data_IF_306121595625
#
_entry.id   IF_306121595625
#
_cell.length_a   1.000
_cell.length_b   1.000
_cell.length_c   1.000
_cell.angle_alpha   90.00
_cell.angle_beta   90.00
_cell.angle_gamma   90.00
#
_symmetry.space_group_name_H-M   'P 1'
#
loop_
_entity.id
_entity.type
_entity.pdbx_description
1 polymer ?
#
# COMPACT_ATOMS: atom_id res chain seq x y z
N UNK A 1 -44.42 5.13 -6.72
CA UNK A 1 -42.92 5.31 -7.73
C UNK A 1 -41.76 4.39 -7.68
N UNK A 2 -41.29 4.07 -8.83
CA UNK A 2 -40.39 2.79 -8.65
C UNK A 2 -38.99 3.07 -8.07
N UNK A 3 -38.67 2.30 -6.94
CA UNK A 3 -37.32 2.71 -6.67
C UNK A 3 -36.29 1.60 -7.57
N UNK A 4 -36.02 2.18 -8.15
CA UNK A 4 -34.95 1.67 -9.26
C UNK A 4 -33.31 1.38 -8.54
N UNK A 5 -33.07 0.34 -7.87
CA UNK A 5 -32.38 -0.18 -6.74
C UNK A 5 -31.31 -0.95 -8.14
N UNK A 6 -30.19 -0.01 -8.30
CA UNK A 6 -29.28 -0.34 -9.58
C UNK A 6 -28.69 -1.56 -8.81
N UNK A 7 -28.84 -2.85 -9.03
CA UNK A 7 -28.42 -3.77 -8.41
C UNK A 7 -26.87 -3.95 -8.93
N UNK A 8 -26.19 -3.28 -7.82
CA UNK A 8 -24.53 -3.63 -8.01
C UNK A 8 -24.42 -4.75 -7.94
N UNK A 9 -23.94 -5.09 -9.57
CA UNK A 9 -23.28 -6.17 -10.00
C UNK A 9 -22.07 -6.80 -9.10
N UNK A 10 -22.19 -7.86 -8.89
CA UNK A 10 -21.42 -8.81 -7.81
C UNK A 10 -20.26 -8.84 -8.11
N UNK A 11 -19.36 -7.64 -7.74
CA UNK A 11 -18.05 -7.29 -7.73
C UNK A 11 -16.90 -8.21 -7.12
N UNK A 12 -17.80 -9.30 -6.92
CA UNK A 12 -17.02 -10.49 -6.07
C UNK A 12 -15.94 -10.94 -6.75
N UNK A 13 -14.68 -10.60 -6.90
CA UNK A 13 -13.61 -12.00 -7.06
C UNK A 13 -13.49 -12.66 -6.67
N UNK A 14 -12.83 -14.16 -6.95
CA UNK A 14 -13.18 -15.28 -6.36
C UNK A 14 -11.90 -15.34 -5.11
N UNK A 15 -11.58 -14.12 -5.11
CA UNK A 15 -10.66 -13.75 -4.02
C UNK A 15 -11.04 -12.59 -3.00
N UNK A 16 -12.41 -11.97 -3.37
CA UNK A 16 -12.94 -11.42 -2.26
C UNK A 16 -13.93 -12.34 -1.71
N UNK A 17 -14.97 -13.41 -2.89
CA UNK A 17 -15.06 -14.56 -2.23
C UNK A 17 -14.37 -15.65 -1.03
N UNK A 18 -13.15 -16.08 -1.49
CA UNK A 18 -12.13 -16.61 -0.83
C UNK A 18 -12.01 -15.88 1.14
N UNK A 19 -11.75 -14.44 0.82
CA UNK A 19 -11.91 -13.56 2.13
C UNK A 19 -13.37 -13.60 3.10
N UNK A 20 -14.41 -13.92 2.26
CA UNK A 20 -15.84 -13.96 3.04
C UNK A 20 -15.60 -14.71 4.29
N UNK A 21 -14.94 -16.30 4.16
CA UNK A 21 -14.95 -16.94 5.65
C UNK A 21 -14.44 -16.20 6.58
N UNK A 22 -13.37 -15.29 6.45
CA UNK A 22 -12.51 -14.73 7.75
C UNK A 22 -13.28 -13.02 7.42
N UNK A 23 -14.55 -12.67 7.36
CA UNK A 23 -15.18 -11.59 7.83
C UNK A 23 -16.31 -11.63 8.72
N UNK A 24 -16.27 -11.14 9.96
CA UNK A 24 -17.55 -11.09 10.74
C UNK A 24 -18.44 -10.11 10.40
N UNK A 25 -19.54 -10.66 10.81
CA UNK A 25 -20.80 -9.83 10.93
C UNK A 25 -21.49 -10.03 12.36
N UNK A 26 -21.35 -8.68 12.83
CA UNK A 26 -22.09 -8.25 14.29
C UNK A 26 -23.47 -7.99 14.44
N UNK A 27 -24.24 -8.01 13.57
CA UNK A 27 -25.37 -7.73 13.49
C UNK A 27 -26.40 -8.49 14.03
N UNK A 28 -26.93 -8.15 15.44
CA UNK A 28 -27.99 -9.28 16.33
C UNK A 28 -26.89 -10.15 16.93
N UNK A 29 -25.91 -10.42 17.43
CA UNK A 29 -25.03 -10.67 18.07
C UNK A 29 -24.44 -10.56 19.80
N UNK A 30 -23.81 -11.11 20.40
CA UNK A 30 -24.12 -10.91 21.62
C UNK A 30 -22.26 -10.38 21.58
N UNK A 31 -21.73 -9.14 22.47
CA UNK A 31 -21.06 -8.74 22.95
C UNK A 31 -20.13 -10.37 23.84
N UNK A 32 -18.90 -11.15 23.09
CA UNK A 32 -18.27 -11.69 23.80
C UNK A 32 -17.02 -11.12 24.45
N UNK A 33 -16.05 -12.18 25.18
CA UNK A 33 -14.59 -12.44 25.11
C UNK A 33 -14.40 -12.96 23.34
N UNK A 34 -13.06 -13.14 23.38
CA UNK A 34 -12.57 -13.97 22.37
C UNK A 34 -12.63 -15.66 22.87
N UNK A 35 -13.19 -15.91 24.07
CA UNK A 35 -13.36 -17.10 24.00
C UNK A 35 -15.02 -17.88 24.06
N UNK A 36 -15.63 -16.82 23.48
CA UNK A 36 -17.38 -16.97 23.69
C UNK A 36 -17.49 -16.68 24.96
N UNK A 37 -17.49 -16.52 25.84
CA UNK A 37 -18.20 -15.83 27.12
C UNK A 37 -18.90 -14.60 27.06
N UNK A 38 -20.10 -14.79 26.86
CA UNK A 38 -21.22 -13.28 27.11
C UNK A 38 -20.65 -12.20 28.03
N UNK A 39 -20.41 -11.33 27.31
CA UNK A 39 -19.86 -9.68 28.51
C UNK A 39 -21.23 -9.43 28.86
N UNK A 40 -21.60 -8.65 30.45
CA UNK A 40 -22.45 -8.15 31.15
C UNK A 40 -22.57 -6.69 30.99
N UNK A 41 -21.58 -6.86 31.50
CA UNK A 41 -21.11 -4.96 31.72
C UNK A 41 -20.04 -4.95 31.13
N UNK A 42 -19.68 -3.81 30.19
CA UNK A 42 -18.67 -3.47 29.26
C UNK A 42 -18.08 -2.04 29.78
N UNK A 43 -18.94 -1.44 30.72
CA UNK A 43 -18.99 0.02 31.31
C UNK A 43 -17.52 -0.07 32.71
N UNK A 44 -17.42 -1.23 33.01
CA UNK A 44 -16.79 -1.13 34.26
C UNK A 44 -16.37 -2.48 34.64
N UNK A 45 -14.80 -2.00 35.05
CA UNK A 45 -13.62 -3.78 35.86
C UNK A 45 -14.69 -3.51 37.01
N UNK A 46 -13.84 -5.09 37.71
CA UNK A 46 -14.69 -5.71 38.90
C UNK A 46 -13.57 -5.18 39.96
N UNK A 47 -14.06 -4.46 40.85
CA UNK A 47 -13.75 -3.91 42.15
C UNK A 47 -13.81 -4.50 43.32
N UNK A 48 -13.12 -4.52 44.71
CA UNK A 48 -13.64 -5.13 45.74
C UNK A 48 -14.96 -4.38 46.39
N UNK A 49 -15.59 -3.82 45.74
CA UNK A 49 -16.84 -2.64 45.95
C UNK A 49 -16.59 -1.26 45.53
N UNK A 50 -17.83 -1.00 44.78
CA UNK A 50 -18.38 0.13 43.94
C UNK A 50 -16.75 1.16 43.84
N UNK A 51 -16.29 1.61 44.63
CA UNK A 51 -15.08 2.20 44.95
C UNK A 51 -13.80 1.98 45.51
N UNK A 52 -13.78 0.68 45.05
CA UNK A 52 -12.90 -0.34 45.91
C UNK A 52 -11.60 -0.01 44.91
N UNK A 53 -10.64 -0.98 44.82
CA UNK A 53 -9.38 -1.54 43.94
C UNK A 53 -9.68 -2.66 42.89
N UNK A 54 -9.33 -2.34 42.19
CA UNK A 54 -9.50 -3.26 40.48
C UNK A 54 -9.14 -4.60 41.55
N UNK A 55 -9.45 -6.01 40.80
CA UNK A 55 -9.48 -7.26 41.17
C UNK A 55 -8.76 -7.90 39.53
N UNK A 56 -7.47 -8.39 39.96
CA UNK A 56 -6.72 -9.40 39.41
C UNK A 56 -7.57 -10.49 38.53
N UNK A 57 -8.46 -11.31 39.25
CA UNK A 57 -9.35 -12.15 39.09
C UNK A 57 -10.23 -11.86 37.60
N UNK A 58 -10.17 -10.52 37.29
CA UNK A 58 -11.17 -10.01 36.30
C UNK A 58 -10.26 -10.38 34.61
N UNK A 59 -10.82 -11.48 34.38
CA UNK A 59 -10.39 -11.28 32.91
C UNK A 59 -11.07 -11.26 31.78
N UNK A 60 -12.31 -10.67 32.07
CA UNK A 60 -12.59 -10.10 30.75
C UNK A 60 -11.95 -8.45 30.50
N UNK A 61 -12.12 -7.41 31.68
CA UNK A 61 -11.07 -6.59 31.54
C UNK A 61 -9.69 -7.07 30.90
N UNK A 62 -8.74 -7.41 31.17
CA UNK A 62 -7.30 -8.64 31.13
C UNK A 62 -7.11 -8.92 29.98
N UNK A 63 -8.08 -9.35 28.93
CA UNK A 63 -8.29 -10.52 28.15
C UNK A 63 -8.38 -8.50 26.60
N UNK A 64 -9.43 -7.97 26.85
CA UNK A 64 -9.65 -6.71 26.29
C UNK A 64 -8.05 -5.80 25.58
N UNK A 65 -7.85 -5.60 27.21
CA UNK A 65 -6.20 -4.67 27.39
C UNK A 65 -5.19 -5.35 26.91
N UNK A 66 -5.25 -6.61 27.31
CA UNK A 66 -3.88 -7.62 26.22
C UNK A 66 -4.03 -7.34 24.92
N UNK A 67 -5.18 -7.40 24.26
CA UNK A 67 -5.47 -7.54 22.71
C UNK A 67 -5.50 -6.15 22.60
N UNK A 68 -5.49 -5.10 23.35
CA UNK A 68 -5.63 -3.72 22.87
C UNK A 68 -3.75 -3.41 22.77
N UNK A 69 -3.26 -4.05 24.04
CA UNK A 69 -1.76 -3.28 23.74
C UNK A 69 -0.97 -4.23 22.85
N UNK A 70 -1.25 -5.03 22.23
CA UNK A 70 -1.04 -5.86 21.55
C UNK A 70 -1.10 -5.58 19.90
N UNK A 71 -2.02 -4.29 20.06
CA UNK A 71 -3.00 -3.99 18.35
C UNK A 71 -1.58 -3.71 17.21
N UNK A 72 -0.54 -3.19 17.83
CA UNK A 72 0.57 -2.41 16.79
C UNK A 72 1.71 -3.65 16.30
N UNK A 73 1.50 -3.92 15.26
CA UNK A 73 2.61 -4.53 14.49
C UNK A 73 3.60 -3.56 14.02
N UNK A 74 4.93 -3.78 13.76
CA UNK A 74 5.67 -2.73 13.05
C UNK A 74 5.23 -2.30 11.43
N UNK A 75 5.70 -1.42 11.10
CA UNK A 75 5.51 -1.06 9.98
C UNK A 75 6.71 -1.61 8.74
N UNK A 76 6.30 -1.02 7.46
CA UNK A 76 7.19 -1.30 6.77
C UNK A 76 8.35 -0.65 6.97
N UNK A 77 9.63 -0.46 6.79
CA UNK A 77 10.78 0.02 6.46
C UNK A 77 10.50 1.52 5.95
N UNK A 78 10.05 0.83 4.60
CA UNK A 78 9.71 2.01 3.48
C UNK A 78 8.62 1.79 3.22
N UNK A 79 7.68 2.49 2.76
CA UNK A 79 6.16 2.58 1.66
C UNK A 79 5.42 2.46 3.44
N UNK A 80 5.52 2.62 4.06
CA UNK A 80 4.82 2.81 5.81
C UNK A 80 3.47 3.04 5.35
N UNK A 81 3.54 4.72 4.97
CA UNK A 81 2.06 4.98 4.82
C UNK A 81 1.10 4.64 3.16
N UNK A 82 0.59 4.09 2.85
CA UNK A 82 -0.69 3.65 1.53
C UNK A 82 -1.80 2.85 2.26
N UNK A 83 -2.49 2.99 0.95
CA UNK A 83 -3.37 2.90 0.92
C UNK A 83 -3.78 1.62 -0.32
N UNK A 84 -4.90 0.67 0.21
CA UNK A 84 -5.25 -0.56 -0.61
C UNK A 84 -6.30 -0.84 -1.37
N UNK A 85 -6.29 -1.31 -2.45
CA UNK A 85 -7.93 -1.66 -3.32
C UNK A 85 -8.53 -3.28 -3.57
N UNK A 86 -9.16 -3.67 -3.84
CA UNK A 86 -9.24 -4.91 -4.74
C UNK A 86 -9.90 -4.37 -6.20
N UNK A 87 -9.47 -5.62 -7.22
CA UNK A 87 -9.86 -5.40 -8.29
C UNK A 87 -9.91 -6.35 -9.24
N UNK A 88 -9.54 -6.76 -10.45
CA UNK A 88 -9.62 -7.60 -11.29
C UNK A 88 -8.79 -7.17 -12.47
N UNK A 89 -7.55 -8.01 -12.98
CA UNK A 89 -7.13 -7.95 -14.15
C UNK A 89 -7.61 -8.55 -15.15
N UNK A 90 -7.48 -8.18 -16.84
CA UNK A 90 -7.87 -8.80 -18.19
C UNK A 90 -6.96 -8.63 -19.00
N UNK A 91 -6.69 -9.27 -19.86
CA UNK A 91 -5.77 -9.64 -21.01
C UNK A 91 -6.16 -8.91 -21.84
N UNK A 92 -5.91 -8.38 -23.01
CA UNK A 92 -6.73 -7.88 -24.15
C UNK A 92 -7.00 -8.78 -24.80
N UNK A 93 -5.82 -9.27 -25.07
CA UNK A 93 -5.13 -10.72 -26.55
C UNK A 93 -4.03 -11.71 -25.75
N UNK A 94 -4.77 -12.94 -25.82
CA UNK A 94 -3.25 -13.99 -25.35
C UNK A 94 -1.94 -13.43 -26.01
N UNK A 95 -0.69 -13.54 -25.01
CA UNK A 95 0.79 -13.34 -24.71
C UNK A 95 1.42 -14.18 -25.60
N UNK A 96 0.55 -15.39 -25.72
CA UNK A 96 1.22 -17.10 -25.90
C UNK A 96 3.12 -16.62 -26.60
N UNK A 97 2.43 -16.04 -27.44
CA UNK A 97 4.00 -15.72 -28.68
C UNK A 97 5.14 -14.80 -27.25
N UNK A 98 4.79 -14.54 -26.12
CA UNK A 98 5.64 -13.98 -25.55
C UNK A 98 5.84 -14.39 -24.15
N UNK A 99 5.19 -15.09 -23.63
CA UNK A 99 5.24 -15.54 -22.50
C UNK A 99 4.20 -16.76 -22.01
N UNK A 100 4.95 -17.54 -21.36
CA UNK A 100 3.53 -18.76 -20.92
C UNK A 100 2.62 -18.41 -19.39
N UNK A 101 3.37 -17.41 -19.02
CA UNK A 101 2.59 -16.61 -17.63
C UNK A 101 0.88 -16.92 -17.86
N UNK A 102 -0.09 -17.45 -17.20
CA UNK A 102 -1.24 -18.09 -17.12
C UNK A 102 -2.58 -16.84 -17.45
N UNK A 103 -1.73 -15.97 -16.33
CA UNK A 103 -2.96 -14.86 -16.69
C UNK A 103 -2.99 -13.68 -17.51
N UNK A 104 -1.78 -13.80 -18.65
CA UNK A 104 -1.82 -13.35 -19.63
C UNK A 104 -2.01 -14.08 -21.14
N UNK A 105 -3.36 -15.26 -20.88
CA UNK A 105 -3.10 -16.21 -22.29
C UNK A 105 -4.13 -16.22 -22.64
N UNK A 106 -5.30 -15.49 -21.82
CA UNK A 106 -7.45 -16.01 -22.48
C UNK A 106 -7.76 -14.31 -21.81
N UNK A 107 -8.08 -13.84 -22.95
CA UNK A 107 -8.46 -12.41 -22.65
C UNK A 107 -10.22 -12.24 -21.84
N UNK A 108 -10.58 -13.76 -21.45
CA UNK A 108 -11.59 -13.90 -21.35
C UNK A 108 -11.79 -13.96 -19.62
N UNK A 109 -10.47 -14.57 -19.23
CA UNK A 109 -10.40 -14.58 -17.57
C UNK A 109 -10.25 -13.34 -16.93
N UNK A 110 -10.95 -13.30 -15.83
CA UNK A 110 -10.45 -11.92 -14.67
C UNK A 110 -9.88 -12.86 -13.56
N UNK A 111 -8.55 -11.99 -13.89
CA UNK A 111 -7.35 -12.54 -12.80
C UNK A 111 -7.88 -11.68 -11.18
N UNK A 112 -8.32 -12.06 -10.51
CA UNK A 112 -8.43 -10.81 -9.18
C UNK A 112 -6.66 -10.04 -8.74
N UNK A 113 -6.76 -8.85 -8.15
CA UNK A 113 -6.01 -8.30 -8.14
C UNK A 113 -6.01 -7.27 -6.56
N UNK A 114 -4.90 -7.29 -5.73
CA UNK A 114 -5.07 -6.17 -4.20
C UNK A 114 -4.00 -5.66 -4.90
N UNK A 115 -4.41 -4.46 -5.15
CA UNK A 115 -3.23 -3.21 -5.48
C UNK A 115 -3.13 -2.78 -4.41
N UNK A 116 -1.66 -2.29 -3.59
CA UNK A 116 -1.40 -1.53 -2.78
C UNK A 116 -0.76 0.14 -3.13
N UNK A 117 -1.05 1.52 -2.84
CA UNK A 117 -0.42 2.29 -3.79
C UNK A 117 0.38 3.18 -2.08
N UNK A 118 1.43 3.70 -2.05
CA UNK A 118 1.75 4.41 -0.95
C UNK A 118 2.80 5.30 -1.48
N UNK A 119 3.62 6.34 -0.55
CA UNK A 119 4.64 6.99 -0.27
C UNK A 119 5.75 6.19 0.06
N UNK A 120 6.71 6.71 0.29
CA UNK A 120 8.21 6.11 0.43
C UNK A 120 8.90 6.47 1.78
N UNK A 121 9.17 7.45 2.08
CA UNK A 121 9.96 8.00 3.40
C UNK A 121 8.95 7.94 4.20
N UNK A 122 7.60 8.44 4.40
CA UNK A 122 6.99 8.51 5.70
C UNK A 122 6.73 7.53 6.12
N UNK A 123 6.43 7.69 7.58
CA UNK A 123 6.08 6.41 8.57
C UNK A 123 4.20 6.50 8.50
N UNK A 124 3.59 5.25 8.85
CA UNK A 124 2.42 5.27 8.52
C UNK A 124 1.39 6.24 9.10
N UNK A 125 1.91 7.36 9.50
CA UNK A 125 0.51 8.26 9.88
C UNK A 125 1.63 9.56 9.41
N UNK A 126 2.36 10.08 8.37
CA UNK A 126 2.38 10.67 7.30
C UNK A 126 1.54 11.20 6.87
N UNK A 127 1.44 12.45 5.52
CA UNK A 127 0.73 12.89 4.88
C UNK A 127 0.30 11.81 3.77
N UNK A 128 -0.12 11.95 2.64
CA UNK A 128 -0.46 11.40 1.39
C UNK A 128 0.23 11.93 0.44
N UNK A 129 0.00 13.47 0.46
CA UNK A 129 0.64 14.58 -0.80
C UNK A 129 2.19 14.43 -0.79
N UNK A 130 2.39 15.12 0.23
CA UNK A 130 4.17 14.76 0.22
C UNK A 130 5.38 14.40 -1.04
N UNK A 131 6.05 15.60 -0.84
CA UNK A 131 6.88 15.70 -2.56
C UNK A 131 7.71 13.87 -2.49
N UNK A 132 7.29 12.87 -3.15
CA UNK A 132 7.93 11.90 -2.76
C UNK A 132 7.46 10.57 -3.79
N UNK A 133 8.52 9.98 -3.89
CA UNK A 133 7.92 8.80 -5.11
C UNK A 133 6.77 8.02 -4.92
N UNK A 134 5.49 7.47 -5.61
CA UNK A 134 4.86 6.73 -4.89
C UNK A 134 4.96 4.80 -5.56
N UNK A 135 4.86 4.64 -4.18
CA UNK A 135 4.63 3.07 -4.66
C UNK A 135 3.48 2.42 -5.38
N UNK A 136 3.55 1.66 -6.09
CA UNK A 136 2.54 1.10 -6.94
C UNK A 136 2.69 -0.49 -6.72
N UNK A 137 2.31 -1.28 -6.03
CA UNK A 137 2.65 -2.77 -5.93
C UNK A 137 1.29 -3.63 -6.00
N UNK A 138 0.85 -4.20 -6.69
CA UNK A 138 0.29 -5.17 -7.95
C UNK A 138 0.03 -6.58 -7.38
N UNK A 139 -0.70 -7.12 -6.59
CA UNK A 139 -1.01 -8.93 -6.33
C UNK A 139 -1.71 -9.09 -6.83
N UNK A 140 -1.45 -9.96 -8.06
CA UNK A 140 -1.75 -11.17 -9.01
C UNK A 140 -2.31 -12.39 -8.68
N UNK A 141 -3.63 -12.76 -7.86
CA UNK A 141 -3.70 -14.35 -7.63
C UNK A 141 -4.03 -14.51 -8.89
N UNK A 142 -2.91 -16.13 -9.34
CA UNK A 142 -3.19 -15.96 -10.87
C UNK A 142 -3.49 -18.10 -10.30
N UNK A 143 -3.67 -18.75 -11.17
CA UNK A 143 -3.86 -20.21 -11.11
C UNK A 143 -2.53 -20.95 -11.07
N UNK A 144 -2.12 -20.28 -11.25
CA UNK A 144 -0.04 -20.63 -11.48
C UNK A 144 0.66 -20.36 -10.13
N UNK A 145 0.13 -19.46 -9.02
CA UNK A 145 0.48 -19.10 -8.10
C UNK A 145 0.37 -17.32 -8.21
N UNK A 146 0.82 -16.52 -7.15
CA UNK A 146 0.74 -15.20 -6.84
C UNK A 146 2.27 -15.05 -7.82
N UNK A 147 1.68 -13.55 -8.28
CA UNK A 147 2.56 -12.54 -9.21
C UNK A 147 2.64 -10.94 -8.68
N UNK A 148 3.94 -10.98 -7.83
CA UNK A 148 3.66 -9.58 -7.51
C UNK A 148 4.77 -8.53 -8.56
N UNK A 149 3.74 -7.68 -9.21
CA UNK A 149 4.48 -6.51 -9.72
C UNK A 149 4.36 -5.38 -8.63
N UNK A 150 5.72 -5.44 -7.98
CA UNK A 150 6.00 -4.44 -7.38
C UNK A 150 6.82 -3.01 -7.95
N UNK A 151 6.44 -2.19 -8.30
CA UNK A 151 6.28 -0.77 -8.90
C UNK A 151 6.79 0.07 -8.09
N UNK A 152 7.04 1.40 -9.06
CA UNK A 152 6.98 3.20 -8.79
C UNK A 152 6.33 3.52 -9.62
N UNK A 153 5.60 5.15 -9.10
CA UNK A 153 5.04 6.05 -10.51
C UNK A 153 5.96 6.64 -11.14
N UNK A 154 7.15 5.98 -11.44
CA UNK A 154 8.80 6.67 -11.61
C UNK A 154 9.51 5.63 -12.44
N UNK A 155 9.99 5.86 -14.06
CA UNK A 155 10.43 4.44 -14.63
C UNK A 155 11.96 4.23 -13.68
N UNK A 156 12.94 5.33 -13.36
CA UNK A 156 14.19 4.40 -12.84
C UNK A 156 13.87 4.78 -11.61
N UNK A 157 14.71 4.42 -10.71
CA UNK A 157 15.28 4.37 -9.37
C UNK A 157 16.41 5.45 -8.63
N UNK A 158 16.59 5.94 -7.97
CA UNK A 158 17.73 6.43 -7.32
C UNK A 158 19.46 5.99 -7.28
N UNK A 159 19.24 4.52 -7.07
CA UNK A 159 20.31 3.92 -7.10
C UNK A 159 20.94 2.51 -7.97
N UNK A 160 21.99 2.18 -8.43
CA UNK A 160 22.00 1.01 -9.50
C UNK A 160 22.14 -0.30 -8.78
N UNK A 161 23.10 -0.16 -7.81
CA UNK A 161 22.86 -1.65 -6.87
C UNK A 161 22.48 -1.48 -5.49
N UNK A 162 21.49 -2.86 -4.99
CA UNK A 162 20.99 -3.20 -3.80
C UNK A 162 21.21 -2.20 -2.60
N UNK A 163 22.62 -2.82 -3.21
CA UNK A 163 23.89 -2.73 -1.36
C UNK A 163 23.73 -1.44 -0.97
N UNK A 164 23.35 -0.06 -1.91
CA UNK A 164 23.51 0.79 -1.51
C UNK A 164 22.11 1.87 -0.83
N UNK A 165 21.23 0.58 -0.73
CA UNK A 165 19.75 0.80 -0.51
C UNK A 165 19.78 1.51 0.68
N UNK A 166 19.97 0.62 1.95
CA UNK A 166 20.09 1.33 3.63
C UNK A 166 20.60 2.92 3.45
N UNK A 167 21.78 3.29 2.92
CA UNK A 167 22.27 4.70 2.64
C UNK A 167 21.54 5.63 2.07
N UNK A 168 21.02 4.83 1.32
CA UNK A 168 19.89 5.78 0.27
C UNK A 168 18.70 5.85 1.33
N UNK A 169 18.01 5.13 2.05
CA UNK A 169 17.07 4.87 2.52
C UNK A 169 17.22 5.86 3.92
N UNK A 170 18.24 5.64 5.26
CA UNK A 170 19.17 6.54 5.66
C UNK A 170 19.32 8.12 5.36
N UNK A 171 19.54 7.99 4.20
CA UNK A 171 19.63 9.49 3.72
C UNK A 171 18.20 10.36 3.77
N UNK A 172 17.43 9.66 3.52
CA UNK A 172 15.77 10.46 2.68
C UNK A 172 14.73 10.18 4.24
N UNK A 173 15.46 9.32 5.26
CA UNK A 173 14.57 9.01 6.56
C UNK A 173 14.55 10.42 7.29
N UNK A 174 13.76 10.30 8.47
CA UNK A 174 14.39 11.80 9.48
C UNK A 174 15.66 11.39 10.06
N UNK A 175 16.24 12.49 10.25
CA UNK A 175 17.71 12.22 10.83
C UNK A 175 17.53 11.43 11.90
N UNK A 176 18.67 10.72 12.48
CA UNK A 176 18.49 9.63 13.27
C UNK A 176 18.62 10.04 15.06
N UNK A 177 19.49 11.37 14.92
CA UNK A 177 19.60 12.20 16.14
C UNK A 177 17.76 12.76 16.50
N UNK A 178 17.53 13.23 15.88
CA UNK A 178 15.90 13.86 16.14
C UNK A 178 14.59 13.65 15.48
N UNK A 179 14.88 12.60 14.56
CA UNK A 179 13.80 12.21 13.76
C UNK A 179 12.44 12.96 13.15
N UNK A 180 13.73 13.83 12.52
CA UNK A 180 13.31 15.22 11.60
C UNK A 180 14.14 15.36 10.38
N UNK A 181 13.17 15.75 9.06
CA UNK A 181 12.05 16.00 9.61
C UNK A 181 10.82 14.67 8.56
N UNK A 182 9.44 14.60 8.91
CA UNK A 182 8.72 13.64 8.32
C UNK A 182 8.61 13.38 7.11
N UNK A 183 8.44 12.47 6.16
CA UNK A 183 7.94 12.68 5.10
C UNK A 183 8.38 13.62 4.28
N UNK A 184 9.51 14.19 4.30
CA UNK A 184 10.30 15.08 3.34
C UNK A 184 11.65 14.57 2.96
N UNK A 185 12.21 14.79 1.85
CA UNK A 185 13.52 15.13 1.29
C UNK A 185 14.54 16.22 1.27
N UNK A 186 13.91 17.40 1.65
CA UNK A 186 14.18 18.77 1.92
C UNK A 186 15.21 19.27 3.33
N UNK A 187 16.69 17.90 3.79
CA UNK A 187 16.85 18.32 4.48
C UNK A 187 18.47 17.50 3.99
N UNK A 188 20.09 17.57 5.11
CA UNK A 188 20.70 17.76 4.74
C UNK A 188 21.70 16.47 4.15
N UNK A 189 20.86 15.47 4.90
CA UNK A 189 21.73 14.32 5.00
C UNK A 189 21.34 13.63 3.51
N UNK A 190 20.15 13.79 2.98
CA UNK A 190 19.15 13.70 1.54
C UNK A 190 20.16 13.98 1.05
N UNK A 191 20.30 15.60 0.94
CA UNK A 191 21.29 16.14 -0.39
C UNK A 191 22.40 15.94 -0.34
N UNK A 192 23.36 15.63 0.80
CA UNK A 192 24.52 14.79 0.91
C UNK A 192 24.87 14.16 0.18
N UNK A 193 24.00 12.75 0.09
CA UNK A 193 24.12 11.47 -0.16
C UNK A 193 24.14 11.82 -2.17
N UNK A 194 22.71 12.26 -2.41
CA UNK A 194 22.91 13.05 -3.90
C UNK A 194 23.78 13.93 -3.98
N UNK A 195 24.44 14.53 -3.52
CA UNK A 195 25.47 15.13 -3.77
C UNK A 195 26.95 14.40 -4.58
N UNK A 196 27.31 13.74 -3.69
CA UNK A 196 28.40 12.28 -3.68
C UNK A 196 27.13 11.13 -4.56
N UNK A 197 26.54 10.89 -5.36
CA UNK A 197 26.02 9.96 -5.88
C UNK A 197 25.19 10.79 -6.85
N UNK A 198 25.96 10.77 -8.39
CA UNK A 198 25.88 11.08 -9.45
C UNK A 198 24.81 10.39 -10.00
N UNK A 199 24.65 8.96 -10.12
CA UNK A 199 24.23 7.97 -10.82
C UNK A 199 22.43 8.48 -10.37
N UNK A 200 22.08 8.55 -9.12
CA UNK A 200 20.76 9.38 -9.02
C UNK A 200 20.37 10.50 -9.55
N UNK A 201 21.06 11.43 -10.36
CA UNK A 201 20.95 12.72 -10.98
C UNK A 201 19.04 12.12 -11.73
N UNK A 202 19.16 11.23 -12.85
CA UNK A 202 18.26 11.38 -13.26
C UNK A 202 17.12 10.89 -12.90
N UNK A 203 16.53 9.89 -11.33
CA UNK A 203 15.46 10.08 -10.64
C UNK A 203 15.05 11.45 -9.95
N UNK A 204 16.47 12.28 -9.39
CA UNK A 204 16.26 13.81 -9.21
C UNK A 204 15.30 14.42 -9.97
N UNK A 205 15.49 14.61 -11.18
CA UNK A 205 14.90 15.36 -12.11
C UNK A 205 13.39 15.06 -12.12
N UNK A 206 12.84 13.72 -11.76
CA UNK A 206 11.71 12.91 -11.67
C UNK A 206 10.98 13.55 -10.53
N UNK A 207 11.55 12.90 -9.09
CA UNK A 207 10.80 13.54 -7.99
C UNK A 207 11.06 15.23 -7.75
N UNK A 208 11.90 15.66 -7.86
CA UNK A 208 11.65 18.00 -8.21
C UNK A 208 10.38 18.15 -9.24
N UNK A 209 9.89 17.28 -10.20
CA UNK A 209 8.99 17.26 -10.59
C UNK A 209 7.43 17.15 -10.06
N UNK A 210 6.60 17.54 -11.02
CA UNK A 210 5.50 17.55 -10.57
C UNK A 210 4.59 16.12 -10.37
N UNK A 211 5.67 15.16 -11.20
CA UNK A 211 5.57 13.73 -10.76
C UNK A 211 5.18 12.78 -9.47
N UNK A 212 5.92 13.83 -8.63
CA UNK A 212 6.18 13.46 -6.85
C UNK A 212 5.35 13.85 -6.17
N UNK A 213 4.10 14.66 -6.43
CA UNK A 213 3.03 15.11 -6.27
C UNK A 213 1.73 14.91 -7.34
N UNK A 214 1.42 13.87 -7.22
CA UNK A 214 -0.11 13.28 -7.97
C UNK A 214 -1.02 13.45 -7.60
N UNK A 215 -1.98 14.26 -8.46
CA UNK A 215 -3.30 14.66 -7.76
C UNK A 215 -4.23 13.29 -7.41
N UNK A 216 -4.20 12.66 -7.79
CA UNK A 216 -4.49 11.16 -7.04
C UNK A 216 -4.01 9.94 -7.32
N UNK A 217 -3.69 8.48 -7.03
CA UNK A 217 -3.43 7.57 -7.18
C UNK A 217 -3.54 7.04 -8.12
N UNK A 218 -5.07 7.41 -9.18
CA UNK A 218 -5.89 6.93 -10.52
C UNK A 218 -5.56 7.65 -11.64
N UNK A 219 -4.59 9.00 -11.42
CA UNK A 219 -3.88 10.00 -12.45
C UNK A 219 -2.22 9.77 -12.32
N UNK A 220 -1.23 8.82 -11.64
CA UNK A 220 -0.10 8.63 -11.78
C UNK A 220 0.27 7.25 -13.06
N UNK A 221 1.25 7.45 -13.41
CA UNK A 221 1.74 5.96 -13.85
C UNK A 221 2.34 5.51 -13.25
N UNK A 222 2.37 4.36 -13.74
CA UNK A 222 3.24 2.80 -13.22
C UNK A 222 4.68 2.64 -13.80
N UNK A 223 5.59 1.71 -13.10
CA UNK A 223 6.48 1.02 -13.58
C UNK A 223 7.08 0.09 -13.15
N UNK A 224 7.53 -1.06 -13.89
CA UNK A 224 8.21 -2.23 -12.64
C UNK A 224 9.71 -2.03 -12.40
N UNK A 225 10.19 -0.74 -13.43
CA UNK A 225 11.25 0.01 -13.05
C UNK A 225 12.51 -1.08 -13.90
N UNK A 226 12.73 -2.25 -13.30
CA UNK A 226 13.56 -2.91 -13.80
C UNK A 226 13.52 -3.86 -15.07
N UNK A 227 14.26 -4.59 -15.90
CA UNK A 227 14.33 -5.11 -17.00
C UNK A 227 13.90 -6.42 -16.68
N UNK A 228 12.54 -7.29 -17.11
CA UNK A 228 12.42 -8.74 -16.71
C UNK A 228 12.63 -9.59 -18.07
N UNK A 229 13.20 -10.36 -18.10
CA UNK A 229 12.01 -11.36 -19.07
C UNK A 229 10.87 -12.38 -18.97
N UNK A 230 9.82 -11.86 -20.25
CA UNK A 230 9.39 -12.99 -20.53
C UNK A 230 9.67 -14.29 -21.07
N UNK A 231 9.45 -15.31 -21.12
CA UNK A 231 9.76 -16.86 -21.67
C UNK A 231 8.20 -17.29 -22.26
N UNK A 232 8.55 -17.86 -23.41
CA UNK A 232 7.20 -18.51 -23.99
C UNK A 232 7.36 -20.44 -23.99
N UNK A 233 7.03 -21.04 -23.90
CA UNK A 233 6.67 -22.21 -24.43
C UNK A 233 7.76 -22.88 -25.19
N UNK A 234 8.52 -22.06 -25.94
CA UNK A 234 9.61 -22.99 -26.61
C UNK A 234 10.73 -22.52 -25.75
N UNK A 235 10.47 -21.43 -24.75
CA UNK A 235 11.94 -21.65 -23.87
C UNK A 235 12.53 -19.70 -24.80
N UNK A 236 11.76 -19.54 -25.43
CA UNK A 236 12.64 -18.03 -26.36
C UNK A 236 12.12 -17.01 -25.00
N UNK A 237 13.04 -16.23 -24.60
CA UNK A 237 12.93 -15.50 -23.71
C UNK A 237 13.40 -13.79 -24.19
N UNK A 238 12.65 -12.92 -24.22
CA UNK A 238 12.48 -11.87 -24.01
C UNK A 238 12.60 -10.20 -23.31
N UNK A 239 13.43 -9.51 -23.22
CA UNK A 239 13.01 -8.10 -22.43
C UNK A 239 12.01 -7.56 -22.07
N UNK A 240 11.49 -7.04 -21.38
CA UNK A 240 10.26 -6.89 -21.03
C UNK A 240 10.34 -5.52 -19.89
N UNK A 241 10.03 -4.27 -19.73
CA UNK A 241 9.41 -3.39 -18.89
C UNK A 241 7.99 -3.38 -18.78
N UNK A 242 7.71 -3.17 -17.59
CA UNK A 242 6.45 -2.91 -17.29
C UNK A 242 5.52 -1.53 -16.68
N UNK A 243 4.57 -1.27 -17.62
CA UNK A 243 3.97 0.02 -17.55
C UNK A 243 2.31 -0.37 -17.24
N UNK A 244 2.03 0.62 -16.54
CA UNK A 244 0.33 0.94 -15.92
C UNK A 244 0.41 2.47 -16.43
N UNK A 245 -0.76 2.58 -17.37
CA UNK A 245 -1.16 3.93 -17.88
C UNK A 245 -1.84 4.31 -17.05
N UNK A 246 -3.02 5.28 -16.42
CA UNK A 246 -3.62 5.52 -16.35
C UNK A 246 -4.94 5.74 -16.66
N UNK A 247 -6.38 5.66 -17.22
CA UNK A 247 -7.59 5.98 -18.14
C UNK A 247 -7.91 7.37 -18.05
N UNK A 248 -7.66 7.81 -16.28
CA UNK A 248 -7.97 9.43 -16.26
C UNK A 248 -6.79 9.99 -16.85
N UNK A 249 -5.68 9.80 -17.46
CA UNK A 249 -4.57 10.95 -17.55
C UNK A 249 -3.67 11.00 -16.48
N UNK A 250 -2.41 11.91 -16.71
CA UNK A 250 -1.55 12.02 -15.87
C UNK A 250 -1.64 13.18 -15.31
N UNK A 251 -1.93 13.27 -13.98
CA UNK A 251 -2.10 14.57 -13.36
C UNK A 251 -1.34 15.12 -12.17
N UNK A 252 -1.12 16.05 -11.77
CA UNK A 252 -0.54 16.54 -10.75
C UNK A 252 -1.15 17.56 -10.07
N UNK A 253 -0.78 17.90 -8.45
CA UNK A 253 -0.96 19.41 -8.25
C UNK A 253 0.37 20.18 -7.92
N UNK A 254 0.53 21.46 -8.11
CA UNK A 254 1.17 22.36 -7.88
C UNK A 254 2.12 22.05 -6.27
N UNK A 255 3.32 22.60 -5.92
CA UNK A 255 3.90 22.55 -4.68
C UNK A 255 3.11 23.02 -3.60
N UNK A 256 2.49 24.19 -3.60
CA UNK A 256 1.91 24.88 -2.56
C UNK A 256 0.63 24.20 -2.26
N UNK A 257 -0.10 24.35 -3.11
CA UNK A 257 -1.28 23.09 -3.15
C UNK A 257 -1.22 21.65 -2.42
N UNK A 258 0.03 21.03 -2.74
CA UNK A 258 0.58 20.28 -1.98
C UNK A 258 0.69 20.39 -0.68
N UNK A 259 1.65 21.31 -0.26
CA UNK A 259 1.75 21.34 1.21
C UNK A 259 0.55 21.65 1.95
N UNK A 260 -0.38 22.72 1.63
CA UNK A 260 -1.53 22.96 2.17
C UNK A 260 -2.53 22.11 2.24
N UNK A 261 -2.81 21.22 1.31
CA UNK A 261 -3.39 19.85 1.12
C UNK A 261 -3.01 19.21 2.67
N UNK A 262 -1.36 18.65 2.30
CA UNK A 262 -1.14 17.91 3.23
C UNK A 262 -1.01 18.36 5.01
N UNK A 263 -1.89 19.38 5.27
CA UNK A 263 -1.85 20.16 6.26
C UNK A 263 -3.51 20.34 7.17
N UNK A 264 -4.28 20.12 5.54
CA UNK A 264 -5.93 20.62 5.90
C UNK A 264 -6.14 19.14 5.68
N UNK A 265 -5.89 17.99 5.17
CA UNK A 265 -6.16 17.06 4.89
C UNK A 265 -5.15 16.05 4.39
N UNK A 266 -4.83 14.83 5.59
CA UNK A 266 -3.03 14.17 5.21
C UNK A 266 -3.70 12.53 4.43
N UNK A 267 -4.89 12.44 4.31
CA UNK A 267 -5.73 11.47 4.10
C UNK A 267 -6.50 11.78 2.85
N UNK A 268 -6.10 12.81 1.87
CA UNK A 268 -6.18 13.24 0.93
C UNK A 268 -6.64 12.53 -0.60
#
# INVERSE_FOLDING_TARGET
MSKNRRKKESSATNKVADLAKDTEESRDEYLTTNQGVRINDDQNTLKAGERGPSLLEDFIFREKITHFDHERIPERVVHARGAGAHGYFQVYESQAPLTKARFLQDPKVKTPVFVRFSTVAGSRGSTDLARDVRGFAVKFYTEEGNFDLVGNNIPVFFIQDAIKFPDLVHAVKPEPHNEIPQAASAHDTFWDFISLTPESAHMIMWVMSDRAIPRSYRMMEGFGVHTFRFVNEKGKARFVKFHWKPLLGVHSVAWDEAQKISGKDPDF
#
